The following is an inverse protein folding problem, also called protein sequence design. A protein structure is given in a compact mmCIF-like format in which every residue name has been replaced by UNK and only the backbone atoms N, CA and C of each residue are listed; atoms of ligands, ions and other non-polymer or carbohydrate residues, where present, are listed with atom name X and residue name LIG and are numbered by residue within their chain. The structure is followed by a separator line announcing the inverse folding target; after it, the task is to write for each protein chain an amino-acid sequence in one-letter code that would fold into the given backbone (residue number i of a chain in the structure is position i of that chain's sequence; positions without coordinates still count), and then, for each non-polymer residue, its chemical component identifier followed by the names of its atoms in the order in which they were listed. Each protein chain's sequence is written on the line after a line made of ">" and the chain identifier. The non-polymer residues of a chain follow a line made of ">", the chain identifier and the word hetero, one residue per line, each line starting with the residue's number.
data_IF_675284305200
#
_entry.id   IF_675284305200
#
_cell.length_a   1.000
_cell.length_b   1.000
_cell.length_c   1.000
_cell.angle_alpha   90.00
_cell.angle_beta   90.00
_cell.angle_gamma   90.00
#
_symmetry.space_group_name_H-M   'P 1'
#
loop_
_entity.id
_entity.type
_entity.pdbx_description
1 polymer ?
#
# COMPACT_ATOMS: atom_id res chain seq x y z
N UNK A 1 31.81 29.22 6.25
CA UNK A 1 30.42 29.49 5.28
C UNK A 1 30.22 28.02 4.82
N UNK A 2 29.25 27.17 5.25
CA UNK A 2 28.84 25.92 4.93
C UNK A 2 27.63 25.90 3.76
N UNK A 3 28.52 25.24 2.90
CA UNK A 3 27.11 25.41 1.55
C UNK A 3 25.85 24.16 2.20
N UNK A 4 25.20 24.86 2.48
CA UNK A 4 23.82 24.12 2.44
C UNK A 4 23.10 23.46 1.47
N UNK A 5 23.64 22.32 0.93
CA UNK A 5 23.13 21.76 0.28
C UNK A 5 21.51 21.09 0.50
N UNK A 6 20.61 21.69 0.00
CA UNK A 6 19.30 21.16 0.69
C UNK A 6 19.14 19.80 -0.51
N UNK A 7 19.44 18.64 0.09
CA UNK A 7 18.49 17.67 0.07
C UNK A 7 17.32 17.41 -0.19
N UNK A 8 16.80 17.25 -1.33
CA UNK A 8 15.13 17.29 -1.31
C UNK A 8 14.37 16.15 -0.62
N UNK A 9 14.75 16.08 0.82
CA UNK A 9 13.73 14.97 1.69
C UNK A 9 12.41 15.23 0.76
N UNK A 10 11.68 14.32 0.54
CA UNK A 10 10.30 14.52 0.71
C UNK A 10 9.60 13.81 1.73
N UNK A 11 10.05 14.56 2.75
CA UNK A 11 9.23 14.43 3.87
C UNK A 11 8.07 14.75 3.94
N UNK A 12 6.66 13.76 3.72
CA UNK A 12 5.84 13.87 3.61
C UNK A 12 4.93 13.56 5.08
N UNK A 13 4.61 14.99 5.66
CA UNK A 13 4.11 14.60 6.90
C UNK A 13 2.02 14.19 6.54
N UNK A 14 1.95 13.02 7.16
CA UNK A 14 0.58 12.44 7.00
C UNK A 14 -0.04 12.83 8.04
N UNK A 15 -1.08 14.12 7.81
CA UNK A 15 -1.91 14.49 8.74
C UNK A 15 -3.21 13.33 8.27
N UNK A 16 -3.51 12.27 8.32
CA UNK A 16 -4.72 11.70 9.01
C UNK A 16 -6.05 11.88 9.20
N UNK A 17 -6.67 12.67 8.56
CA UNK A 17 -7.71 13.29 9.55
C UNK A 17 -8.44 11.90 9.14
N UNK A 18 -8.89 10.97 10.33
CA UNK A 18 -10.21 9.98 10.54
C UNK A 18 -11.01 11.06 10.49
N UNK A 19 -12.01 11.35 9.39
CA UNK A 19 -13.24 11.54 9.26
C UNK A 19 -14.04 10.09 9.55
N UNK A 20 -14.93 10.29 10.39
CA UNK A 20 -16.02 9.32 10.82
C UNK A 20 -17.20 9.95 9.44
N UNK A 21 -17.10 9.45 8.54
CA UNK A 21 -18.02 9.87 7.36
C UNK A 21 -19.55 8.85 7.80
N UNK A 22 -20.15 9.02 8.89
CA UNK A 22 -21.45 8.33 9.18
C UNK A 22 -21.91 9.26 7.88
N UNK A 23 -22.91 8.47 6.71
CA UNK A 23 -23.41 9.03 5.78
C UNK A 23 -23.37 9.09 4.07
N UNK A 24 -23.93 8.04 3.60
CA UNK A 24 -24.02 7.80 2.35
C UNK A 24 -24.17 9.68 1.27
N UNK A 25 -22.79 9.88 1.43
CA UNK A 25 -22.61 11.18 0.14
C UNK A 25 -22.68 10.57 -1.22
N UNK A 26 -23.81 10.86 -2.30
CA UNK A 26 -23.51 10.65 -3.53
C UNK A 26 -22.50 11.49 -3.96
N UNK A 27 -21.24 11.09 -4.78
CA UNK A 27 -20.45 11.50 -5.03
C UNK A 27 -20.24 11.63 -6.62
N UNK A 28 -20.55 12.80 -7.14
CA UNK A 28 -20.41 13.04 -8.68
C UNK A 28 -19.42 12.94 -9.62
N UNK A 29 -19.52 12.26 -10.32
CA UNK A 29 -18.46 11.64 -11.30
C UNK A 29 -18.35 12.65 -12.79
N UNK A 30 -18.62 13.94 -12.73
CA UNK A 30 -18.78 15.17 -13.73
C UNK A 30 -17.46 15.12 -14.47
N UNK A 31 -16.48 14.80 -14.12
CA UNK A 31 -15.08 14.84 -14.64
C UNK A 31 -14.68 13.71 -15.63
N UNK A 32 -14.90 12.57 -16.07
CA UNK A 32 -14.23 11.48 -16.81
C UNK A 32 -14.93 11.80 -18.11
N UNK A 33 -14.46 13.24 -18.71
CA UNK A 33 -14.47 12.54 -20.26
C UNK A 33 -13.62 11.92 -20.86
N UNK A 34 -13.73 10.80 -21.76
CA UNK A 34 -12.48 10.54 -22.40
C UNK A 34 -11.18 11.13 -22.79
N UNK A 35 -10.28 10.53 -21.97
CA UNK A 35 -8.94 10.49 -22.56
C UNK A 35 -9.10 10.75 -23.38
N UNK A 36 -7.56 11.07 -23.93
CA UNK A 36 -7.10 11.13 -24.93
C UNK A 36 -6.29 9.62 -25.27
N UNK A 37 -6.42 8.50 -25.73
CA UNK A 37 -5.37 7.70 -25.87
C UNK A 37 -4.18 7.81 -25.98
N UNK A 38 -3.20 7.46 -24.37
CA UNK A 38 -1.99 7.64 -24.17
C UNK A 38 -1.04 7.58 -25.45
N UNK A 39 -1.08 6.91 -26.65
CA UNK A 39 -0.27 6.59 -26.92
C UNK A 39 -0.12 7.79 -28.34
N UNK A 40 -1.17 8.83 -28.22
CA UNK A 40 -1.33 10.19 -29.17
C UNK A 40 -0.52 11.02 -28.06
N UNK A 41 -0.26 11.04 -26.89
CA UNK A 41 0.81 12.03 -26.39
C UNK A 41 1.75 11.80 -26.50
N UNK A 42 2.78 12.96 -27.11
CA UNK A 42 3.90 12.91 -27.64
C UNK A 42 4.49 13.72 -26.08
N UNK A 43 5.36 12.94 -25.87
CA UNK A 43 6.20 13.45 -24.51
C UNK A 43 7.62 13.85 -24.57
N UNK A 44 8.02 15.31 -24.88
CA UNK A 44 9.09 15.45 -25.01
C UNK A 44 9.91 15.52 -23.74
N UNK A 45 11.18 14.34 -23.69
CA UNK A 45 11.80 14.25 -22.50
C UNK A 45 12.64 15.56 -22.33
N UNK A 46 12.16 16.72 -23.07
CA UNK A 46 12.95 18.26 -22.69
C UNK A 46 14.56 17.73 -21.99
N UNK A 47 14.97 18.81 -21.41
CA UNK A 47 16.52 19.15 -21.63
C UNK A 47 16.58 18.95 -20.03
N UNK A 48 17.15 17.73 -19.60
CA UNK A 48 16.73 17.01 -18.71
C UNK A 48 17.46 17.71 -16.73
N UNK A 49 17.97 19.01 -17.55
CA UNK A 49 19.31 19.52 -16.44
C UNK A 49 18.52 20.15 -15.24
N UNK A 50 17.20 20.66 -16.03
CA UNK A 50 16.34 21.42 -14.94
C UNK A 50 16.03 20.86 -13.64
N UNK A 51 16.59 21.65 -12.54
CA UNK A 51 16.54 21.54 -11.35
C UNK A 51 14.86 21.32 -10.68
N UNK A 52 14.00 21.56 -11.29
CA UNK A 52 12.84 22.02 -11.16
C UNK A 52 11.89 20.20 -10.40
N UNK A 53 11.72 20.32 -9.70
CA UNK A 53 10.97 19.33 -9.17
C UNK A 53 9.48 19.51 -9.08
N UNK A 54 8.54 18.80 -10.14
CA UNK A 54 6.99 19.12 -10.10
C UNK A 54 5.99 17.34 -9.57
N UNK A 55 5.24 17.95 -8.85
CA UNK A 55 4.71 17.40 -8.30
C UNK A 55 3.32 17.01 -8.63
N UNK A 56 2.33 16.04 -8.65
CA UNK A 56 0.79 16.11 -8.78
C UNK A 56 0.20 15.57 -7.89
N UNK A 57 -0.62 15.91 -7.21
CA UNK A 57 -1.14 14.76 -5.81
C UNK A 57 -2.82 14.61 -6.56
N UNK A 58 -3.19 13.15 -6.64
CA UNK A 58 -4.19 12.91 -7.20
C UNK A 58 -5.36 13.00 -5.57
N UNK A 59 -6.54 14.17 -6.24
CA UNK A 59 -7.02 14.84 -5.04
C UNK A 59 -8.62 14.11 -5.87
N UNK A 60 -9.80 13.72 -4.53
CA UNK A 60 -11.22 13.49 -4.79
C UNK A 60 -11.73 14.72 -4.67
N UNK A 61 -12.69 15.38 -5.49
CA UNK A 61 -13.72 16.20 -4.87
C UNK A 61 -14.84 15.62 -4.20
N UNK A 62 -15.62 15.45 -3.23
CA UNK A 62 -16.88 14.82 -2.88
C UNK A 62 -17.82 16.36 -3.70
N UNK A 63 -18.99 15.78 -3.40
CA UNK A 63 -20.42 16.41 -3.64
C UNK A 63 -20.43 18.00 -2.83
N UNK A 64 -20.16 17.37 -1.54
CA UNK A 64 -19.49 18.46 -0.83
C UNK A 64 -18.83 19.74 -0.79
N UNK A 65 -18.08 19.22 -2.16
CA UNK A 65 -16.71 20.44 -1.86
C UNK A 65 -15.48 19.64 -1.11
N UNK A 66 -15.68 18.88 -0.07
CA UNK A 66 -14.38 18.56 0.58
C UNK A 66 -13.70 17.75 -0.72
N UNK A 67 -12.23 17.86 -0.37
CA UNK A 67 -11.59 16.87 -1.02
C UNK A 67 -10.78 15.76 -0.53
N UNK A 68 -10.54 14.39 -0.75
CA UNK A 68 -10.30 13.63 -0.07
C UNK A 68 -9.07 12.61 -0.80
N UNK A 69 -8.17 12.16 -0.25
CA UNK A 69 -7.24 11.65 -0.68
C UNK A 69 -6.97 9.99 -1.12
N UNK A 70 -6.97 9.81 -2.61
CA UNK A 70 -7.26 8.29 -3.13
C UNK A 70 -6.24 7.38 -2.51
N UNK A 71 -7.10 6.45 -1.98
CA UNK A 71 -6.65 5.53 -0.86
C UNK A 71 -5.95 5.62 0.47
N UNK A 72 -6.81 6.89 1.04
CA UNK A 72 -6.45 7.38 2.28
C UNK A 72 -5.15 7.78 2.33
N UNK A 73 -4.66 7.80 1.32
CA UNK A 73 -2.96 8.44 1.17
C UNK A 73 -2.59 9.24 0.42
N UNK A 74 -1.41 9.92 0.37
CA UNK A 74 -1.09 10.46 -0.71
C UNK A 74 -0.15 10.34 -2.02
N UNK A 75 -0.95 9.94 -2.87
CA UNK A 75 -0.15 9.75 -4.43
C UNK A 75 0.29 10.82 -5.14
N UNK A 76 1.26 10.36 -5.48
CA UNK A 76 2.27 11.04 -6.12
C UNK A 76 2.59 10.67 -7.63
N UNK A 77 2.91 11.49 -8.65
CA UNK A 77 3.79 11.39 -9.52
C UNK A 77 4.59 12.89 -9.48
N UNK A 78 5.68 12.35 -9.15
CA UNK A 78 7.22 13.35 -9.34
C UNK A 78 7.60 13.39 -10.62
N UNK A 79 8.05 14.90 -11.45
CA UNK A 79 9.02 14.16 -12.51
C UNK A 79 10.06 15.76 -12.65
N UNK A 80 10.70 15.42 -13.49
CA UNK A 80 12.02 17.15 -13.33
C UNK A 80 11.69 17.96 -14.34
N UNK A 81 11.22 18.11 -15.20
CA UNK A 81 10.69 18.66 -16.40
C UNK A 81 9.38 18.88 -16.59
N UNK A 82 8.92 20.45 -16.24
CA UNK A 82 7.04 21.15 -16.58
C UNK A 82 6.55 20.30 -17.51
N UNK A 83 6.96 20.36 -18.87
CA UNK A 83 6.51 19.49 -19.39
C UNK A 83 6.06 17.99 -19.81
N UNK A 84 6.95 17.37 -19.30
CA UNK A 84 6.62 15.91 -18.70
C UNK A 84 5.00 16.13 -17.67
N UNK A 85 5.48 17.23 -16.23
CA UNK A 85 4.45 17.27 -15.82
C UNK A 85 2.98 17.63 -16.31
N UNK A 86 3.33 18.63 -17.28
CA UNK A 86 1.75 19.20 -18.00
C UNK A 86 1.05 17.65 -18.78
N UNK A 87 2.14 16.99 -19.54
CA UNK A 87 1.41 16.08 -20.30
C UNK A 87 1.21 14.64 -19.39
N UNK A 88 1.88 14.80 -18.65
CA UNK A 88 1.54 13.17 -17.94
C UNK A 88 0.32 13.56 -16.28
N UNK A 89 0.80 14.43 -15.71
CA UNK A 89 0.23 14.72 -14.87
C UNK A 89 -1.86 14.54 -14.76
N UNK A 90 -2.07 14.89 -15.85
CA UNK A 90 -3.46 15.32 -15.99
C UNK A 90 -4.19 13.20 -16.59
N UNK A 91 -3.18 12.79 -16.95
CA UNK A 91 -3.40 11.31 -16.72
C UNK A 91 -3.35 10.63 -15.66
N UNK A 92 -2.51 10.99 -14.77
CA UNK A 92 -1.93 10.52 -13.56
C UNK A 92 -2.99 10.62 -12.97
N UNK A 93 -3.54 11.73 -12.68
CA UNK A 93 -5.16 12.25 -11.67
C UNK A 93 -6.56 11.28 -12.48
N UNK A 94 -6.35 11.53 -13.92
CA UNK A 94 -7.69 10.36 -14.19
C UNK A 94 -7.35 9.27 -13.69
N UNK A 95 -6.09 8.06 -14.12
CA UNK A 95 -6.44 6.99 -13.36
C UNK A 95 -6.06 6.94 -11.39
N UNK A 96 -5.31 7.21 -11.22
CA UNK A 96 -5.36 7.09 -9.99
C UNK A 96 -7.04 7.65 -8.73
N UNK A 97 -7.79 8.67 -9.40
CA UNK A 97 -9.49 8.62 -8.93
C UNK A 97 -10.16 7.46 -9.29
N UNK A 98 -9.94 7.01 -10.84
CA UNK A 98 -11.01 6.01 -11.24
C UNK A 98 -10.52 4.72 -10.82
N UNK A 99 -9.13 4.44 -10.05
CA UNK A 99 -8.38 3.33 -9.94
C UNK A 99 -9.19 2.83 -7.83
N UNK A 100 -8.96 4.48 -7.19
CA UNK A 100 -9.64 4.74 -6.07
C UNK A 100 -11.18 4.11 -6.19
N UNK A 101 -11.86 4.65 -6.83
CA UNK A 101 -13.15 4.39 -6.94
C UNK A 101 -14.15 3.03 -7.52
N UNK A 102 -12.52 2.13 -8.11
CA UNK A 102 -13.37 0.75 -8.15
C UNK A 102 -12.76 0.35 -6.94
N UNK A 103 -11.65 0.73 -6.22
CA UNK A 103 -11.19 -0.42 -4.89
C UNK A 103 -11.98 0.14 -3.87
N UNK A 104 -13.08 1.35 -3.86
CA UNK A 104 -13.14 1.70 -2.76
C UNK A 104 -14.70 0.80 -2.15
N UNK A 105 -14.33 0.23 -0.98
CA UNK A 105 -15.48 -0.66 -0.71
C UNK A 105 -16.42 0.21 0.69
N UNK A 106 -16.20 1.59 0.62
CA UNK A 106 -16.80 2.65 1.92
C UNK A 106 -18.19 3.20 0.70
N UNK A 107 -17.53 3.55 0.00
CA UNK A 107 -18.42 4.42 -0.82
C UNK A 107 -18.95 4.06 -2.47
N UNK A 108 -20.31 4.89 -2.25
CA UNK A 108 -21.37 4.41 -3.74
C UNK A 108 -21.18 5.34 -4.97
N UNK A 109 -20.46 5.14 -6.12
CA UNK A 109 -19.97 6.72 -6.91
C UNK A 109 -21.04 6.11 -8.53
N UNK A 110 -21.41 7.09 -9.48
CA UNK A 110 -22.46 7.21 -10.52
C UNK A 110 -21.23 7.83 -11.85
N UNK A 111 -21.73 6.69 -12.53
CA UNK A 111 -21.00 7.29 -14.10
C UNK A 111 -22.10 8.74 -14.20
N UNK A 112 -21.55 9.75 -15.63
CA UNK A 112 -22.29 10.78 -15.97
C UNK A 112 -23.46 10.64 -16.37
N UNK A 113 -24.26 8.94 -16.59
CA UNK A 113 -25.35 9.09 -16.62
C UNK A 113 -26.46 8.58 -15.20
N UNK A 114 -25.71 9.13 -14.37
CA UNK A 114 -26.45 8.62 -13.48
C UNK A 114 -26.36 7.39 -12.75
N UNK A 115 -25.77 5.93 -13.48
CA UNK A 115 -25.71 4.86 -13.29
C UNK A 115 -24.73 4.27 -11.95
N UNK A 116 -25.19 3.30 -11.27
CA UNK A 116 -24.10 3.28 -10.15
C UNK A 116 -22.79 1.96 -10.84
N UNK A 117 -22.00 2.61 -10.22
CA UNK A 117 -20.41 2.07 -10.73
C UNK A 117 -20.36 0.59 -10.05
N UNK A 118 -20.17 -0.53 -10.69
CA UNK A 118 -19.98 -1.87 -9.93
C UNK A 118 -18.30 -1.78 -9.26
N UNK A 119 -18.24 -0.92 -8.00
CA UNK A 119 -17.08 -0.81 -7.27
C UNK A 119 -16.82 -2.26 -6.05
N UNK A 120 -15.76 -2.07 -5.49
CA UNK A 120 -15.66 -2.43 -4.41
C UNK A 120 -16.72 -3.13 -3.04
N UNK A 121 -17.63 -1.80 -3.32
CA UNK A 121 -18.69 -1.61 -1.99
C UNK A 121 -19.66 -2.53 -2.52
N UNK A 122 -20.20 -1.87 -3.88
CA UNK A 122 -21.70 -2.94 -4.75
C UNK A 122 -20.73 -4.39 -4.49
N UNK A 123 -20.15 -5.10 -4.52
CA UNK A 123 -19.70 -6.59 -4.34
C UNK A 123 -19.94 -6.94 -3.01
N UNK A 124 -18.96 -6.03 -1.88
CA UNK A 124 -19.45 -6.22 -0.57
C UNK A 124 -20.93 -6.05 0.00
N UNK A 125 -21.86 -5.59 -0.76
CA UNK A 125 -23.15 -5.21 -0.89
C UNK A 125 -23.68 -6.33 -1.29
N UNK A 126 -23.53 -7.10 -2.11
CA UNK A 126 -23.74 -8.82 -3.09
C UNK A 126 -23.35 -10.07 -2.15
N UNK A 127 -22.61 -9.80 -1.11
CA UNK A 127 -22.28 -11.16 0.05
C UNK A 127 -23.57 -11.82 0.23
N UNK A 128 -23.47 -13.00 -0.29
CA UNK A 128 -24.43 -14.53 0.01
C UNK A 128 -25.89 -13.72 -0.94
N UNK A 129 -26.07 -13.25 -1.63
CA UNK A 129 -27.04 -12.62 -2.72
C UNK A 129 -27.65 -13.53 -3.84
N UNK A 130 -26.32 -14.35 -4.25
CA UNK A 130 -26.21 -15.29 -5.49
C UNK A 130 -26.29 -14.04 -7.14
N UNK A 131 -25.84 -12.95 -6.57
CA UNK A 131 -26.26 -12.48 -7.75
C UNK A 131 -24.33 -12.34 -8.45
N UNK A 132 -24.54 -12.37 -9.38
CA UNK A 132 -23.26 -12.38 -10.41
C UNK A 132 -23.33 -10.93 -10.92
N UNK A 133 -22.23 -10.41 -10.87
CA UNK A 133 -22.28 -8.58 -11.36
C UNK A 133 -21.11 -8.42 -12.08
N UNK A 134 -21.02 -8.05 -13.35
CA UNK A 134 -20.19 -7.55 -14.11
C UNK A 134 -19.16 -6.41 -13.39
N UNK A 135 -18.42 -6.46 -13.77
CA UNK A 135 -17.47 -5.34 -13.07
C UNK A 135 -15.90 -4.75 -14.05
N UNK A 136 -15.32 -3.88 -13.47
CA UNK A 136 -14.46 -3.06 -14.34
C UNK A 136 -13.31 -4.16 -14.20
N UNK A 137 -12.69 -4.17 -15.54
CA UNK A 137 -11.47 -5.05 -15.48
C UNK A 137 -10.19 -5.17 -14.59
N UNK A 138 -10.42 -4.09 -14.07
CA UNK A 138 -8.92 -3.60 -13.35
C UNK A 138 -9.49 -3.84 -11.71
N UNK A 139 -10.77 -3.65 -11.50
CA UNK A 139 -10.90 -4.25 -10.27
C UNK A 139 -11.14 -5.98 -10.15
N UNK A 140 -11.63 -6.69 -11.81
CA UNK A 140 -11.27 -8.10 -11.68
C UNK A 140 -9.61 -8.14 -11.58
N UNK A 141 -9.34 -8.10 -12.54
CA UNK A 141 -7.55 -8.48 -12.41
C UNK A 141 -6.80 -8.11 -10.86
N UNK A 142 -7.39 -6.82 -9.66
CA UNK A 142 -6.78 -7.04 -8.33
C UNK A 142 -7.66 -8.18 -7.65
N UNK A 143 -8.54 -8.36 -7.83
CA UNK A 143 -9.14 -9.78 -7.16
C UNK A 143 -8.35 -10.98 -7.75
N UNK A 144 -8.18 -10.87 -8.32
CA UNK A 144 -7.66 -12.27 -9.43
C UNK A 144 -6.44 -12.46 -8.50
N UNK A 145 -5.50 -11.43 -8.51
CA UNK A 145 -4.61 -11.12 -8.11
C UNK A 145 -4.20 -11.29 -6.38
N UNK A 146 -4.86 -11.10 -5.91
CA UNK A 146 -5.87 -11.06 -4.59
C UNK A 146 -5.64 -12.60 -3.86
N UNK A 147 -6.65 -13.23 -4.84
CA UNK A 147 -6.84 -14.49 -4.19
C UNK A 147 -5.48 -15.21 -4.75
N UNK A 148 -4.85 -14.90 -5.50
CA UNK A 148 -3.67 -15.75 -5.99
C UNK A 148 -2.51 -15.37 -5.04
N UNK A 149 -2.07 -14.34 -4.38
CA UNK A 149 -1.35 -13.61 -3.77
C UNK A 149 -1.73 -14.33 -2.34
N UNK A 150 -2.82 -14.56 -1.82
CA UNK A 150 -3.41 -15.44 -0.76
C UNK A 150 -2.66 -16.43 -0.79
N UNK A 151 -2.98 -16.82 -1.52
CA UNK A 151 -2.76 -18.62 -1.54
C UNK A 151 -0.74 -18.75 -1.55
N UNK A 152 -0.54 -17.97 -2.00
CA UNK A 152 1.37 -18.12 -2.82
C UNK A 152 1.55 -17.59 -0.81
N UNK A 153 1.21 -16.77 -0.17
CA UNK A 153 1.33 -16.31 0.97
C UNK A 153 0.80 -16.77 2.07
N UNK A 154 0.46 -18.39 2.15
CA UNK A 154 -0.37 -18.95 2.87
C UNK A 154 -1.47 -18.68 3.62
N UNK A 155 -2.03 -17.50 3.03
CA UNK A 155 -3.24 -16.47 3.93
C UNK A 155 -2.62 -15.83 4.92
N UNK A 156 -1.55 -15.44 4.81
CA UNK A 156 -0.88 -14.04 5.83
C UNK A 156 -1.10 -13.00 4.86
N UNK A 157 -1.28 -12.92 3.54
CA UNK A 157 -1.72 -11.64 3.02
C UNK A 157 -3.23 -12.30 2.49
N UNK A 158 -4.64 -12.01 3.07
CA UNK A 158 -6.07 -11.64 2.65
C UNK A 158 -6.78 -11.22 2.44
N UNK A 159 -7.50 -11.35 1.40
CA UNK A 159 -8.55 -9.90 0.81
C UNK A 159 -9.87 -10.07 1.63
N UNK A 160 -10.00 -10.56 2.11
CA UNK A 160 -11.67 -11.10 3.08
C UNK A 160 -11.13 -10.17 4.52
N UNK A 161 -10.20 -9.94 4.71
CA UNK A 161 -10.31 -9.37 5.93
C UNK A 161 -10.76 -7.84 6.69
N UNK A 162 -11.59 -7.26 5.55
CA UNK A 162 -12.33 -6.54 5.78
C UNK A 162 -13.38 -6.62 7.27
N UNK A 163 -14.04 -6.95 7.74
CA UNK A 163 -14.85 -7.39 9.01
C UNK A 163 -14.00 -7.16 10.41
N UNK A 164 -12.92 -7.83 10.09
CA UNK A 164 -11.49 -7.50 11.45
C UNK A 164 -11.23 -6.37 10.95
N UNK A 165 -10.61 -5.88 10.15
CA UNK A 165 -10.28 -4.41 9.62
C UNK A 165 -11.11 -3.51 10.57
N UNK A 166 -12.49 -3.54 10.19
CA UNK A 166 -13.64 -2.47 10.84
C UNK A 166 -13.70 -2.85 11.92
N UNK A 167 -13.80 -3.50 13.51
CA UNK A 167 -13.67 -4.15 13.94
C UNK A 167 -11.99 -3.11 15.04
N UNK A 168 -10.90 -2.42 13.87
CA UNK A 168 -9.43 -2.47 14.67
C UNK A 168 -9.51 -0.83 14.28
N UNK A 169 -10.70 -0.48 13.21
CA UNK A 169 -10.11 0.75 12.71
C UNK A 169 -10.54 1.99 13.30
N UNK A 170 -11.64 1.65 14.44
CA UNK A 170 -11.35 3.14 15.37
C UNK A 170 -10.69 3.27 16.59
N UNK A 171 -9.62 2.53 16.70
CA UNK A 171 -8.84 2.65 17.58
C UNK A 171 -7.20 3.03 17.52
N UNK A 172 -7.48 3.07 16.03
CA UNK A 172 -5.79 3.55 15.40
C UNK A 172 -5.99 4.84 14.96
N UNK A 173 -4.30 5.44 15.54
CA UNK A 173 -4.33 6.67 15.70
C UNK A 173 -3.01 7.24 15.21
N UNK A 174 -2.44 8.18 14.35
CA UNK A 174 -1.50 8.32 13.70
C UNK A 174 -0.33 8.64 15.10
N UNK A 175 -0.43 8.60 16.26
CA UNK A 175 0.22 9.40 17.23
C UNK A 175 0.47 8.06 18.25
N UNK A 176 -0.32 6.94 18.26
CA UNK A 176 0.15 6.15 19.48
C UNK A 176 -0.53 6.43 20.50
N UNK A 177 -1.73 7.00 20.93
CA UNK A 177 -2.20 7.19 22.06
C UNK A 177 -2.56 5.76 23.58
N UNK A 178 -1.87 5.88 24.44
CA UNK A 178 -2.61 5.02 25.37
C UNK A 178 -4.12 4.74 25.06
N UNK A 179 -4.76 3.96 25.12
CA UNK A 179 -6.45 3.93 25.48
C UNK A 179 -6.70 3.07 26.35
N UNK A 180 -7.18 4.36 27.71
CA UNK A 180 -7.42 3.79 28.75
C UNK A 180 -9.26 2.73 28.73
N UNK A 181 -9.94 3.36 27.95
CA UNK A 181 -10.93 2.19 28.03
C UNK A 181 -11.03 1.10 27.37
N UNK A 182 -10.07 0.82 26.45
CA UNK A 182 -9.40 -0.95 25.42
C UNK A 182 -9.18 -1.83 27.02
N UNK A 183 -9.69 -3.06 26.47
CA UNK A 183 -9.03 -3.97 27.54
C UNK A 183 -8.95 -5.49 26.98
N UNK A 184 -8.60 -6.43 27.13
CA UNK A 184 -8.61 -7.77 26.82
C UNK A 184 -10.09 -7.94 26.82
N UNK A 185 -10.96 -7.71 26.96
CA UNK A 185 -11.94 -8.40 26.58
C UNK A 185 -12.89 -7.74 25.50
N UNK A 186 -12.62 -6.51 24.99
CA UNK A 186 -12.40 -5.76 24.07
C UNK A 186 -11.56 -6.51 22.49
N UNK A 187 -10.51 -6.38 23.00
CA UNK A 187 -9.70 -7.33 21.63
C UNK A 187 -10.25 -8.49 21.64
N UNK A 188 -10.28 -9.45 22.54
CA UNK A 188 -11.07 -10.77 22.11
C UNK A 188 -12.11 -10.72 21.39
N UNK A 189 -13.34 -9.64 21.67
CA UNK A 189 -14.81 -9.36 20.90
C UNK A 189 -14.37 -8.99 19.63
N UNK A 190 -13.12 -8.03 19.36
CA UNK A 190 -12.92 -7.94 17.91
C UNK A 190 -11.91 -8.76 17.09
N UNK A 191 -11.13 -9.79 17.83
CA UNK A 191 -10.47 -10.84 17.03
C UNK A 191 -11.16 -12.11 16.34
N UNK A 192 -12.44 -12.06 17.39
CA UNK A 192 -13.58 -13.22 16.94
C UNK A 192 -13.83 -12.42 15.68
N UNK A 193 -14.00 -11.73 15.01
CA UNK A 193 -14.14 -11.60 13.72
C UNK A 193 -13.28 -11.78 12.41
N UNK A 194 -11.92 -12.93 12.86
CA UNK A 194 -11.57 -12.95 12.22
C UNK A 194 -12.23 -14.70 11.89
N UNK A 195 -13.27 -15.32 12.32
CA UNK A 195 -13.72 -16.19 11.44
C UNK A 195 -14.40 -15.63 10.08
N UNK A 196 -14.66 -14.72 9.63
CA UNK A 196 -15.19 -13.81 8.67
C UNK A 196 -14.20 -13.94 7.37
N UNK A 197 -13.05 -14.31 8.41
CA UNK A 197 -11.63 -14.11 6.65
C UNK A 197 -11.72 -15.30 6.37
N UNK A 198 -12.21 -15.90 4.87
CA UNK A 198 -12.29 -17.02 4.38
C UNK A 198 -10.49 -17.66 4.13
N UNK A 199 -10.49 -19.17 4.41
CA UNK A 199 -9.51 -19.82 4.01
C UNK A 199 -9.26 -19.68 2.48
N UNK A 200 -7.33 -19.66 2.90
CA UNK A 200 -7.47 -19.34 1.43
C UNK A 200 -7.46 -20.48 0.69
N UNK A 201 -7.63 -21.68 0.69
CA UNK A 201 -7.89 -22.57 -0.35
C UNK A 201 -9.15 -22.69 -0.51
N UNK A 202 -10.43 -21.63 -0.18
CA UNK A 202 -11.58 -21.60 -0.25
C UNK A 202 -12.03 -20.32 -0.83
N UNK A 203 -10.91 -19.36 -1.21
CA UNK A 203 -10.70 -18.19 -1.72
C UNK A 203 -11.72 -17.77 -3.07
N UNK A 204 -11.78 -19.06 -4.07
CA UNK A 204 -12.21 -19.32 -5.39
C UNK A 204 -13.38 -19.56 -5.40
N UNK A 205 -13.65 -20.38 -4.42
CA UNK A 205 -15.87 -20.82 -4.78
C UNK A 205 -16.52 -19.43 -3.65
N UNK A 206 -15.70 -18.61 -2.97
CA UNK A 206 -16.61 -17.57 -2.09
C UNK A 206 -16.50 -16.11 -3.02
N UNK A 207 -15.19 -15.78 -3.38
CA UNK A 207 -15.20 -15.15 -4.53
C UNK A 207 -14.56 -15.45 -5.82
N UNK A 208 -15.93 -15.97 -6.46
CA UNK A 208 -16.22 -16.82 -7.81
C UNK A 208 -15.74 -15.54 -8.94
N UNK A 209 -14.63 -15.70 -9.46
CA UNK A 209 -14.68 -14.41 -11.04
C UNK A 209 -14.90 -15.72 -12.41
N UNK A 210 -15.76 -14.83 -13.06
CA UNK A 210 -15.84 -15.03 -14.27
C UNK A 210 -15.28 -14.17 -15.45
N UNK A 211 -13.71 -15.05 -16.23
CA UNK A 211 -13.34 -14.34 -16.98
C UNK A 211 -14.05 -13.96 -18.25
N UNK A 212 -14.52 -14.82 -19.02
CA UNK A 212 -15.55 -14.39 -20.28
C UNK A 212 -16.13 -13.02 -19.91
N UNK A 213 -16.90 -12.75 -18.45
CA UNK A 213 -18.39 -12.26 -18.64
C UNK A 213 -16.77 -10.83 -17.84
N UNK A 214 -16.18 -10.73 -17.39
CA UNK A 214 -15.62 -10.03 -16.21
C UNK A 214 -16.19 -9.69 -15.48
N UNK A 215 -16.79 -10.49 -14.19
CA UNK A 215 -17.63 -10.45 -13.13
C UNK A 215 -17.55 -11.25 -12.30
N UNK A 216 -17.90 -10.81 -11.25
CA UNK A 216 -18.12 -11.45 -9.59
C UNK A 216 -19.33 -12.06 -9.16
N UNK A 217 -19.54 -13.44 -8.44
CA UNK A 217 -19.59 -13.71 -7.62
C UNK A 217 -19.27 -13.80 -6.34
N UNK A 218 -20.06 -13.06 -4.95
CA UNK A 218 -19.83 -13.23 -3.75
C UNK A 218 -20.64 -13.76 -3.01
N UNK A 219 -19.93 -15.44 -3.00
CA UNK A 219 -20.61 -16.35 -2.12
C UNK A 219 -20.45 -16.71 -0.88
N UNK A 220 -21.68 -16.84 0.02
CA UNK A 220 -21.63 -17.42 1.48
C UNK A 220 -20.40 -18.12 1.51
N UNK A 221 -19.80 -17.85 2.64
CA UNK A 221 -18.40 -18.54 3.41
C UNK A 221 -19.34 -19.04 4.48
N UNK A 222 -19.86 -20.27 4.65
CA UNK A 222 -20.23 -20.81 5.86
C UNK A 222 -19.48 -21.52 7.01
N UNK A 223 -18.33 -20.76 7.31
CA UNK A 223 -17.08 -20.93 8.69
C UNK A 223 -16.99 -19.57 8.91
N UNK A 224 -17.88 -18.59 8.18
CA UNK A 224 -18.02 -16.97 9.08
C UNK A 224 -18.27 -17.00 9.85
N UNK A 225 -19.78 -17.88 10.82
CA UNK A 225 -20.42 -17.87 11.78
C UNK A 225 -21.66 -16.94 11.81
N UNK A 226 -21.50 -16.07 12.65
CA UNK A 226 -22.51 -14.64 12.57
C UNK A 226 -22.10 -13.27 11.83
N UNK A 227 -20.49 -13.66 11.11
CA UNK A 227 -20.23 -12.27 10.91
C UNK A 227 -20.44 -12.33 9.21
N UNK A 228 -20.40 -11.50 8.55
CA UNK A 228 -20.39 -10.98 7.11
C UNK A 228 -18.47 -11.02 6.47
N UNK A 229 -18.57 -12.00 5.15
CA UNK A 229 -17.27 -12.02 4.81
C UNK A 229 -16.71 -10.42 4.23
N UNK A 230 -16.15 -9.24 4.43
CA UNK A 230 -15.84 -8.39 3.58
C UNK A 230 -14.77 -8.38 3.13
N UNK A 231 -14.45 -7.71 1.68
CA UNK A 231 -13.04 -7.45 0.87
C UNK A 231 -12.84 -6.41 1.12
N UNK A 232 -11.61 -6.69 1.85
CA UNK A 232 -10.68 -5.19 1.29
C UNK A 232 -9.47 -5.26 0.93
N UNK A 233 -9.04 -4.36 0.01
CA UNK A 233 -7.74 -4.22 -0.75
C UNK A 233 -6.77 -3.28 -0.61
N UNK A 234 -7.12 -2.42 0.71
CA UNK A 234 -6.15 -1.64 1.10
C UNK A 234 -5.05 -2.06 1.58
N UNK A 235 -4.25 -3.52 1.16
CA UNK A 235 -2.95 -3.82 1.51
C UNK A 235 -2.51 -4.31 0.16
N UNK A 236 -3.12 -3.85 -0.72
CA UNK A 236 -2.68 -4.72 -2.10
C UNK A 236 -2.92 -3.26 -3.37
N UNK A 237 -3.97 -2.29 -3.05
CA UNK A 237 -4.81 -1.35 -3.86
C UNK A 237 -3.61 -0.41 -4.49
N UNK A 238 -2.63 0.06 -3.26
CA UNK A 238 -1.75 1.17 -3.99
C UNK A 238 -0.63 0.53 -4.53
N UNK A 239 0.08 -0.66 -4.38
CA UNK A 239 0.64 -1.11 -5.27
C UNK A 239 0.58 -1.25 -6.39
N UNK A 240 -0.61 -1.75 -6.60
CA UNK A 240 -1.93 -1.99 -8.08
C UNK A 240 -1.98 -0.96 -8.96
N UNK A 241 -2.21 0.43 -8.16
CA UNK A 241 -2.17 1.96 -8.72
C UNK A 241 -1.04 2.16 -9.62
N UNK A 242 0.14 1.97 -8.76
CA UNK A 242 1.47 2.14 -9.13
C UNK A 242 2.06 1.40 -10.24
N UNK A 243 1.68 0.09 -10.24
CA UNK A 243 2.27 -1.09 -10.77
C UNK A 243 1.35 -0.70 -12.27
N UNK A 244 -0.18 -0.16 -12.19
CA UNK A 244 -0.57 0.24 -13.29
C UNK A 244 -0.25 1.29 -14.37
N UNK A 245 0.16 2.33 -13.24
CA UNK A 245 0.57 3.64 -14.00
C UNK A 245 2.12 3.38 -14.70
N UNK A 246 3.12 2.59 -14.08
CA UNK A 246 4.17 2.22 -14.48
C UNK A 246 4.20 1.92 -16.35
N UNK A 247 2.94 0.62 -16.33
CA UNK A 247 2.78 0.64 -17.20
C UNK A 247 2.38 1.19 -18.54
N UNK A 248 1.31 2.16 -18.08
CA UNK A 248 0.92 3.04 -19.06
C UNK A 248 1.96 4.15 -19.51
N UNK A 249 2.87 3.98 -18.55
CA UNK A 249 4.53 5.00 -18.99
C UNK A 249 5.16 4.65 -19.21
N UNK A 250 5.29 2.95 -19.84
CA UNK A 250 6.33 2.67 -19.98
C UNK A 250 6.87 3.11 -21.52
N UNK A 251 6.36 2.97 -22.17
CA UNK A 251 6.58 3.95 -23.79
C UNK A 251 7.98 5.18 -23.75
N UNK A 252 7.65 5.92 -21.80
CA UNK A 252 8.09 6.89 -22.42
C UNK A 252 9.30 6.79 -21.36
N UNK A 253 10.56 7.51 -22.11
CA UNK A 253 11.33 7.78 -21.52
C UNK A 253 12.15 8.41 -20.54
N UNK A 254 11.20 9.21 -19.57
CA UNK A 254 11.34 10.30 -18.49
C UNK A 254 11.49 9.76 -17.88
N UNK A 255 12.14 10.68 -16.78
CA UNK A 255 12.66 10.21 -15.10
C UNK A 255 11.38 10.38 -14.50
N UNK A 256 10.87 10.01 -13.74
CA UNK A 256 9.59 10.14 -13.19
C UNK A 256 9.82 9.09 -11.57
N UNK A 257 8.83 9.26 -10.51
CA UNK A 257 8.63 8.99 -9.28
C UNK A 257 7.06 8.48 -9.15
N UNK A 258 6.86 7.30 -9.13
CA UNK A 258 5.10 6.93 -9.08
C UNK A 258 5.17 6.47 -7.38
N UNK A 259 4.80 7.67 -6.83
CA UNK A 259 4.32 7.08 -5.24
C UNK A 259 2.92 7.19 -4.57
N UNK A 260 2.93 6.13 -3.89
CA UNK A 260 2.04 6.27 -2.52
C UNK A 260 2.25 6.36 -1.02
N UNK A 261 2.52 7.61 -0.87
CA UNK A 261 3.08 7.80 0.42
C UNK A 261 4.57 7.28 0.44
N UNK A 262 4.86 6.80 1.73
CA UNK A 262 6.12 6.19 1.99
C UNK A 262 5.98 5.05 1.99
N UNK A 263 4.81 3.98 1.51
CA UNK A 263 3.81 2.32 1.57
C UNK A 263 5.02 1.91 0.20
N UNK A 264 4.72 2.31 -0.82
CA UNK A 264 4.90 1.85 -2.09
C UNK A 264 5.33 3.03 -3.23
N UNK A 265 6.57 2.49 -3.55
CA UNK A 265 6.93 3.20 -5.04
C UNK A 265 7.64 2.63 -6.66
N UNK A 266 7.58 3.90 -7.20
CA UNK A 266 8.30 2.89 -8.53
C UNK A 266 9.50 4.25 -9.05
N UNK A 267 10.42 3.78 -9.12
CA UNK A 267 11.29 4.52 -9.73
C UNK A 267 11.68 4.47 -11.58
N UNK A 268 10.92 5.21 -11.96
CA UNK A 268 11.32 4.80 -13.80
C UNK A 268 12.29 6.19 -14.22
N UNK A 269 13.41 5.48 -14.96
CA UNK A 269 14.71 5.94 -15.75
C UNK A 269 15.37 6.88 -15.04
N UNK A 270 16.85 6.77 -15.16
CA UNK A 270 17.75 7.21 -14.97
C UNK A 270 17.55 8.58 -14.04
N UNK A 271 17.77 8.89 -12.78
CA UNK A 271 18.06 10.30 -12.15
C UNK A 271 18.30 11.40 -12.84
N UNK A 272 17.81 12.55 -12.79
CA UNK A 272 18.62 13.99 -13.86
C UNK A 272 19.22 14.04 -12.67
N UNK A 273 20.65 14.48 -13.85
CA UNK A 273 21.74 15.27 -12.27
C UNK A 273 22.69 14.01 -11.74
N UNK A 274 22.53 12.69 -11.77
CA UNK A 274 23.35 12.20 -10.85
C UNK A 274 24.54 11.57 -11.81
N UNK A 275 25.96 11.36 -11.45
CA UNK A 275 26.93 10.86 -12.10
C UNK A 275 27.05 9.25 -12.45
N UNK A 276 25.80 8.42 -11.73
CA UNK A 276 25.79 6.97 -12.29
C UNK A 276 24.12 6.64 -12.09
N UNK A 277 23.10 7.46 -12.93
CA UNK A 277 21.84 7.23 -13.27
C UNK A 277 21.55 6.52 -12.34
N UNK A 278 21.79 6.55 -10.93
CA UNK A 278 20.99 6.01 -9.77
C UNK A 278 20.30 6.99 -8.88
N UNK A 279 19.42 6.52 -8.53
CA UNK A 279 18.28 6.70 -7.24
C UNK A 279 18.47 6.77 -5.77
N UNK A 280 19.30 7.75 -5.11
CA UNK A 280 19.25 7.51 -3.85
C UNK A 280 18.05 7.99 -3.33
N UNK A 281 17.74 7.00 -2.20
CA UNK A 281 16.57 6.67 -1.27
C UNK A 281 16.93 6.41 0.10
N UNK A 282 15.92 7.09 0.85
CA UNK A 282 16.17 7.29 1.84
C UNK A 282 15.22 5.96 2.72
N UNK A 283 16.15 5.20 3.31
CA UNK A 283 15.04 4.09 4.25
C UNK A 283 14.91 4.44 5.86
N UNK A 284 13.50 4.87 6.17
CA UNK A 284 13.33 5.19 7.75
C UNK A 284 13.31 4.31 8.85
N UNK A 285 13.71 4.06 10.12
CA UNK A 285 13.50 3.83 11.08
C UNK A 285 11.80 4.16 11.30
N UNK A 286 11.34 3.15 12.64
CA UNK A 286 10.03 3.00 12.75
C UNK A 286 10.21 4.38 13.91
N UNK A 287 10.94 4.83 14.29
CA UNK A 287 11.32 5.80 15.22
C UNK A 287 11.13 7.16 14.89
N UNK A 288 10.13 8.29 15.61
CA UNK A 288 10.16 9.74 15.00
C UNK A 288 10.62 10.24 16.22
N UNK A 289 10.71 11.74 15.94
CA UNK A 289 11.58 12.12 16.75
C UNK A 289 9.96 12.80 17.75
N UNK A 290 10.36 14.52 18.13
CA UNK A 290 9.20 14.97 19.26
C UNK A 290 8.06 15.64 17.71
N UNK A 291 8.36 16.49 16.74
CA UNK A 291 7.69 16.72 15.62
C UNK A 291 6.98 15.51 14.90
N UNK A 292 7.18 14.19 14.86
CA UNK A 292 6.87 13.39 13.95
C UNK A 292 7.33 13.12 12.94
N UNK A 293 8.63 13.56 12.51
CA UNK A 293 9.84 13.06 11.28
C UNK A 293 10.01 11.76 12.06
N UNK A 294 10.43 10.86 11.15
CA UNK A 294 10.99 9.07 11.29
C UNK A 294 12.62 9.96 11.22
N UNK A 295 13.02 9.30 11.82
CA UNK A 295 14.54 9.01 12.04
C UNK A 295 15.09 8.09 10.61
N UNK A 296 16.14 8.84 10.04
CA UNK A 296 16.63 8.24 8.92
C UNK A 296 17.74 6.62 9.38
N UNK A 297 17.24 5.80 8.76
CA UNK A 297 18.17 4.50 9.15
C UNK A 297 18.99 4.42 8.08
N UNK A 298 18.99 4.58 6.83
CA UNK A 298 20.14 4.64 5.96
C UNK A 298 20.10 5.01 4.58
N UNK A 299 20.91 5.24 3.51
CA UNK A 299 20.47 5.91 2.23
C UNK A 299 20.85 4.34 1.16
N UNK A 300 19.67 3.68 0.53
CA UNK A 300 19.88 2.97 -0.27
C UNK A 300 20.43 3.59 -1.95
N UNK A 301 21.03 3.24 -2.86
CA UNK A 301 21.52 3.33 -3.73
C UNK A 301 20.92 2.60 -5.28
N UNK A 302 19.66 2.99 -5.62
CA UNK A 302 19.11 2.17 -6.36
C UNK A 302 19.29 2.50 -7.92
N UNK A 303 19.13 1.43 -9.08
CA UNK A 303 19.30 2.04 -10.34
C UNK A 303 17.62 1.83 -11.32
N UNK A 304 17.73 2.12 -11.93
CA UNK A 304 16.28 2.80 -12.80
C UNK A 304 15.57 1.88 -12.52
N UNK A 305 14.58 1.85 -12.99
CA UNK A 305 12.87 0.71 -13.08
C UNK A 305 13.18 -0.17 -11.97
N UNK A 306 13.08 0.52 -10.49
CA UNK A 306 12.76 -0.21 -8.98
C UNK A 306 11.59 -0.11 -8.49
N UNK A 307 10.87 -1.44 -7.95
CA UNK A 307 9.58 -1.21 -7.25
C UNK A 307 9.94 -0.90 -5.88
N UNK A 308 9.14 -0.47 -5.00
CA UNK A 308 9.73 -0.29 -3.73
C UNK A 308 8.40 -0.61 -3.11
N UNK A 309 8.58 -1.08 -2.01
CA UNK A 309 7.46 -1.58 -0.74
C UNK A 309 7.83 -1.37 0.47
N UNK A 310 7.12 -0.33 1.41
CA UNK A 310 7.15 -0.66 2.76
C UNK A 310 5.82 -0.94 3.58
N UNK A 311 6.25 -1.54 4.54
CA UNK A 311 5.29 -1.73 5.65
C UNK A 311 6.10 -1.55 6.51
N UNK A 312 5.01 -0.99 7.83
CA UNK A 312 5.63 -0.19 9.13
C UNK A 312 4.40 -0.02 10.09
N UNK A 313 4.60 -0.63 11.23
CA UNK A 313 3.81 -0.46 12.51
C UNK A 313 3.52 1.27 12.93
N UNK A 314 4.72 1.98 13.08
CA UNK A 314 4.20 3.32 12.94
C UNK A 314 3.58 4.12 12.59
N UNK A 315 2.70 4.02 11.51
CA UNK A 315 1.38 4.83 10.88
C UNK A 315 0.04 5.31 11.69
N UNK A 316 -0.37 4.10 12.18
CA UNK A 316 -1.46 4.06 12.44
C UNK A 316 -1.37 2.66 13.66
N UNK A 317 -1.16 3.35 15.09
CA UNK A 317 -1.21 2.10 16.25
C UNK A 317 -1.63 2.94 17.59
N UNK A 318 -1.84 2.23 18.36
CA UNK A 318 -2.47 2.62 20.01
C UNK A 318 -1.44 1.66 20.59
N UNK A 319 -1.48 1.93 22.17
CA UNK A 319 -1.46 1.22 23.40
C UNK A 319 -2.41 0.89 24.17
N UNK A 320 -2.71 0.32 24.82
CA UNK A 320 -3.46 0.01 25.75
C UNK A 320 -2.98 -0.97 27.17
N UNK A 321 -3.16 -0.73 28.60
CA UNK A 321 -2.54 -1.54 29.73
C UNK A 321 -3.26 -2.76 29.85
N UNK A 322 -2.36 -4.15 30.00
CA UNK A 322 -2.95 -5.44 30.19
C UNK A 322 -1.94 -5.65 31.43
N UNK A 323 -2.88 -5.78 32.29
CA UNK A 323 -2.07 -5.63 34.08
C UNK A 323 -0.73 -5.05 34.26
N UNK A 324 0.23 -5.10 33.85
CA UNK A 324 1.48 -4.54 33.88
C UNK A 324 1.97 -4.22 32.92
N UNK A 325 1.28 -4.59 31.45
CA UNK A 325 2.05 -4.77 30.27
C UNK A 325 1.62 -3.36 29.40
N UNK A 326 2.36 -3.06 28.76
CA UNK A 326 2.05 -1.90 27.99
C UNK A 326 1.64 -2.33 26.81
N UNK A 327 0.97 -3.00 26.29
CA UNK A 327 0.33 -3.68 24.93
C UNK A 327 0.66 -2.74 23.41
N UNK A 328 1.29 -3.19 22.80
CA UNK A 328 1.29 -2.00 21.35
C UNK A 328 0.16 -2.64 20.12
N UNK A 329 -0.57 -2.35 19.88
CA UNK A 329 -1.42 -2.67 18.56
C UNK A 329 -1.27 -1.53 16.98
N UNK A 330 -1.26 -2.00 16.30
CA UNK A 330 -1.17 -1.45 14.71
C UNK A 330 -2.37 -1.53 13.45
N UNK A 331 -1.80 -1.61 12.59
CA UNK A 331 -3.36 -1.77 11.58
C UNK A 331 -2.69 -2.52 10.84
N UNK A 332 -1.63 -3.54 10.90
CA UNK A 332 -0.84 -4.21 10.14
C UNK A 332 -1.37 -5.50 11.05
N UNK A 333 -2.58 -6.10 10.53
CA UNK A 333 -3.22 -7.29 11.23
C UNK A 333 -2.69 -8.77 10.93
N UNK A 334 -2.88 -9.53 11.82
CA UNK A 334 -2.86 -11.03 11.62
C UNK A 334 -3.82 -11.72 11.32
N UNK A 335 -4.23 -12.45 10.06
CA UNK A 335 -5.21 -13.09 9.72
C UNK A 335 -5.66 -14.30 10.64
N UNK A 336 -4.68 -14.49 11.14
CA UNK A 336 -4.76 -16.35 12.08
C UNK A 336 -4.88 -15.62 13.70
N UNK A 337 -4.59 -14.70 14.02
CA UNK A 337 -4.77 -14.40 15.50
C UNK A 337 -5.41 -13.57 16.05
N UNK A 338 -6.10 -12.58 14.71
CA UNK A 338 -6.91 -11.55 14.86
C UNK A 338 -6.31 -10.42 15.22
N UNK A 339 -5.09 -9.80 15.81
CA UNK A 339 -4.65 -9.14 16.27
C UNK A 339 -3.06 -9.06 15.17
N UNK A 340 -2.70 -6.94 15.52
CA UNK A 340 -1.11 -6.97 14.89
C UNK A 340 -0.23 -7.98 16.37
N UNK A 341 0.49 -8.27 14.91
CA UNK A 341 1.91 -8.83 15.75
C UNK A 341 3.07 -7.91 15.74
N UNK A 342 4.14 -8.42 16.98
CA UNK A 342 5.40 -6.97 17.14
C UNK A 342 6.62 -7.88 16.68
N UNK A 343 6.28 -8.36 15.74
CA UNK A 343 7.75 -9.26 15.25
C UNK A 343 8.54 -8.43 14.48
N UNK A 344 8.20 -7.47 14.14
CA UNK A 344 8.85 -6.22 13.19
C UNK A 344 8.40 -5.02 13.52
N UNK A 345 9.52 -3.87 12.95
CA UNK A 345 8.57 -2.55 12.86
C UNK A 345 8.92 -2.11 11.49
N UNK A 346 9.77 -2.33 10.99
CA UNK A 346 9.44 -2.02 9.34
C UNK A 346 10.04 -3.52 8.58
N UNK A 347 9.30 -3.59 6.98
CA UNK A 347 9.65 -4.07 5.79
C UNK A 347 9.66 -3.71 4.93
N UNK A 348 11.05 -3.52 3.70
CA UNK A 348 10.97 -2.88 2.77
C UNK A 348 11.36 -3.80 2.12
N UNK A 349 10.95 -4.15 0.92
CA UNK A 349 11.26 -5.25 -0.75
C UNK A 349 11.44 -4.20 -1.32
N UNK A 350 12.57 -4.45 -2.52
CA UNK A 350 12.59 -3.92 -3.62
C UNK A 350 12.75 -5.03 -4.64
N UNK A 351 12.40 -4.79 -6.04
CA UNK A 351 12.26 -5.49 -7.08
C UNK A 351 12.12 -4.77 -8.57
N UNK A 352 12.66 -5.58 -9.80
CA UNK A 352 12.47 -4.25 -11.02
C UNK A 352 11.06 -4.09 -11.42
N UNK A 353 9.80 -4.70 -10.68
CA UNK A 353 8.64 -4.56 -11.33
C UNK A 353 7.73 -4.87 -10.00
N UNK A 354 6.25 -5.20 -10.44
CA UNK A 354 5.46 -5.36 -9.78
C UNK A 354 4.92 -5.23 -8.44
N UNK A 355 4.96 -3.23 -8.10
CA UNK A 355 4.54 -2.96 -6.87
C UNK A 355 3.87 -3.45 -6.14
N UNK A 356 2.50 -3.98 -7.19
CA UNK A 356 1.54 -4.69 -6.85
C UNK A 356 1.39 -5.82 -5.87
N UNK A 357 2.26 -6.81 -6.42
CA UNK A 357 3.08 -8.11 -5.71
C UNK A 357 3.59 -7.16 -4.24
N UNK A 358 4.50 -6.50 -4.19
CA UNK A 358 5.46 -6.19 -3.19
C UNK A 358 4.55 -5.64 -2.09
N UNK A 359 3.39 -4.75 -2.54
CA UNK A 359 2.62 -4.36 -1.77
C UNK A 359 2.08 -5.06 -0.45
N UNK A 360 1.53 -6.54 -1.34
CA UNK A 360 0.93 -7.18 -0.51
C UNK A 360 1.34 -8.74 0.56
N UNK A 361 2.64 -8.56 -0.20
CA UNK A 361 4.14 -9.44 0.07
C UNK A 361 4.35 -8.88 1.33
N UNK A 362 4.77 -7.22 1.42
CA UNK A 362 5.50 -7.09 2.35
C UNK A 362 4.27 -6.56 3.93
N UNK A 363 3.38 -6.74 3.42
CA UNK A 363 2.03 -7.10 4.82
C UNK A 363 2.11 -8.39 4.95
N UNK A 364 1.73 -9.52 4.35
CA UNK A 364 1.79 -10.85 4.77
C UNK A 364 3.20 -11.16 5.34
N UNK A 365 4.41 -10.83 5.24
CA UNK A 365 5.67 -10.96 5.62
C UNK A 365 5.96 -10.32 7.43
N UNK A 366 5.39 -9.49 7.40
CA UNK A 366 5.08 -8.70 8.28
C UNK A 366 4.91 -9.39 9.95
N UNK A 367 3.91 -10.09 9.25
CA UNK A 367 3.21 -10.96 9.86
C UNK A 367 3.82 -12.62 10.44
N UNK A 368 4.74 -12.64 9.96
CA UNK A 368 5.70 -13.84 9.96
C UNK A 368 6.64 -14.03 10.84
N UNK A 369 6.83 -14.91 12.06
CA UNK A 369 7.99 -14.78 12.67
C UNK A 369 9.30 -15.97 12.61
N UNK A 370 8.77 -16.32 11.16
CA UNK A 370 9.99 -17.66 10.57
C UNK A 370 10.43 -17.62 9.52
N UNK A 371 11.65 -17.13 9.51
CA UNK A 371 12.38 -16.66 8.37
C UNK A 371 12.64 -17.90 7.36
N UNK A 372 12.31 -19.62 7.58
CA UNK A 372 12.62 -19.99 6.61
C UNK A 372 10.88 -20.34 6.00
N UNK A 373 9.54 -19.87 6.63
CA UNK A 373 8.71 -20.02 6.20
C UNK A 373 8.62 -18.75 4.83
N UNK A 374 9.24 -17.55 5.59
CA UNK A 374 9.32 -15.91 4.99
C UNK A 374 10.19 -16.08 3.52
N UNK A 375 11.26 -17.31 3.57
CA UNK A 375 11.60 -17.37 2.15
C UNK A 375 11.20 -18.10 1.65
N UNK A 376 11.14 -19.30 1.90
CA UNK A 376 9.78 -20.12 0.76
C UNK A 376 8.56 -19.32 0.36
N UNK A 377 8.11 -18.68 0.68
CA UNK A 377 7.35 -17.70 0.59
C UNK A 377 7.81 -16.93 -0.71
N UNK A 378 8.60 -16.01 -0.07
CA UNK A 378 9.66 -15.22 -1.04
C UNK A 378 9.80 -16.09 -2.52
N UNK A 379 10.53 -17.01 -2.55
CA UNK A 379 10.64 -17.92 -3.46
C UNK A 379 9.48 -18.39 -4.44
N UNK A 380 8.45 -18.62 -3.77
CA UNK A 380 7.13 -19.09 -4.81
C UNK A 380 7.11 -17.85 -5.83
N UNK A 381 6.96 -16.60 -4.45
CA UNK A 381 6.66 -15.22 -5.15
C UNK A 381 7.36 -15.09 -6.26
N UNK A 382 9.10 -15.21 -6.33
CA UNK A 382 10.23 -14.70 -7.76
C UNK A 382 9.88 -15.77 -8.54
N UNK A 383 9.64 -17.03 -8.66
CA UNK A 383 8.71 -18.07 -8.97
C UNK A 383 7.76 -17.65 -10.29
N UNK A 384 6.73 -17.33 -9.36
CA UNK A 384 5.34 -17.51 -10.05
C UNK A 384 5.51 -16.43 -10.49
N UNK A 385 5.99 -14.75 -10.56
CA UNK A 385 6.04 -13.60 -10.73
C UNK A 385 7.56 -13.10 -12.00
N UNK A 386 8.60 -14.09 -11.49
CA UNK A 386 9.70 -14.22 -12.53
C UNK A 386 10.39 -12.31 -12.25
N UNK A 387 10.47 -12.35 -10.66
CA UNK A 387 11.24 -10.95 -9.94
C UNK A 387 11.88 -11.67 -9.62
N UNK A 388 13.01 -10.66 -8.91
CA UNK A 388 13.74 -10.66 -7.72
C UNK A 388 13.63 -10.31 -6.61
N UNK A 389 13.39 -10.46 -5.64
CA UNK A 389 12.86 -9.67 -4.23
C UNK A 389 14.20 -9.35 -3.40
N UNK A 390 14.56 -8.06 -3.34
CA UNK A 390 15.67 -7.91 -2.11
C UNK A 390 14.94 -6.71 -1.06
N UNK A 391 15.58 -7.93 -0.20
CA UNK A 391 14.81 -7.46 1.29
C UNK A 391 15.40 -6.82 2.73
N UNK A 392 14.76 -6.19 3.35
CA UNK A 392 14.89 -5.86 4.83
C UNK A 392 13.72 -5.72 5.67
N UNK A 393 14.34 -6.36 6.95
CA UNK A 393 13.51 -6.37 8.09
C UNK A 393 13.83 -5.62 9.19
N UNK A 394 13.21 -4.83 9.81
CA UNK A 394 13.94 -4.02 11.35
C UNK A 394 13.16 -4.43 12.44
N UNK A 395 13.68 -4.97 13.12
CA UNK A 395 13.48 -5.48 14.40
C UNK A 395 13.67 -4.90 15.48
N UNK A 396 12.93 -4.49 16.36
CA UNK A 396 13.16 -3.91 17.96
C UNK A 396 13.33 -4.38 18.83
N UNK A 397 14.49 -3.75 19.42
CA UNK A 397 15.32 -4.62 20.64
C UNK A 397 15.06 -3.88 21.83
N UNK A 398 15.31 -2.74 21.33
CA UNK A 398 14.98 -2.06 22.77
C UNK A 398 14.50 -0.48 21.72
N UNK A 399 14.24 0.43 23.41
CA UNK A 399 14.22 2.25 22.65
C UNK A 399 15.36 2.34 21.82
N UNK A 400 15.27 2.97 20.27
CA UNK A 400 16.08 3.16 19.65
C UNK A 400 17.20 2.48 18.89
N UNK A 401 16.81 1.04 19.31
CA UNK A 401 18.07 0.18 19.10
C UNK A 401 17.26 -1.22 18.49
N UNK A 402 17.51 -1.38 17.12
CA UNK A 402 16.96 -2.34 16.12
C UNK A 402 18.27 -3.54 15.62
N UNK A 403 17.75 -5.05 15.75
CA UNK A 403 18.22 -5.92 14.54
C UNK A 403 17.74 -5.64 13.37
N UNK A 404 18.52 -6.00 12.19
CA UNK A 404 18.52 -5.53 10.90
C UNK A 404 18.72 -6.80 10.67
N UNK A 405 17.77 -7.54 9.13
CA UNK A 405 17.67 -9.13 8.68
C UNK A 405 17.48 -8.31 7.03
N UNK A 406 18.32 -8.97 6.66
CA UNK A 406 18.36 -8.85 4.80
C UNK A 406 19.50 -9.85 4.32
N UNK A 407 18.59 -9.60 2.98
CA UNK A 407 19.91 -10.59 1.93
C UNK A 407 20.72 -9.95 1.23
N UNK A 408 21.68 -10.65 0.32
CA UNK A 408 22.58 -9.92 0.01
C UNK A 408 22.22 -8.42 -1.18
N UNK A 409 21.34 -8.68 -2.02
CA UNK A 409 20.84 -8.01 -2.91
C UNK A 409 20.58 -6.48 -2.61
N UNK A 410 20.05 -6.53 -1.40
CA UNK A 410 19.82 -5.27 -0.60
C UNK A 410 20.71 -4.85 0.06
N UNK A 411 21.76 -5.59 0.56
CA UNK A 411 22.78 -5.37 1.14
C UNK A 411 23.72 -4.46 0.40
N UNK A 412 23.97 -4.89 -1.30
CA UNK A 412 24.43 -4.57 -2.44
C UNK A 412 24.14 -3.01 -2.47
N UNK A 413 22.61 -2.57 -2.41
CA UNK A 413 22.21 -1.34 -2.30
C UNK A 413 22.83 -0.42 -1.60
N UNK A 414 23.26 -0.60 -0.07
CA UNK A 414 23.44 0.27 0.76
C UNK A 414 24.38 1.18 0.75
N UNK A 415 24.23 2.03 0.50
CA UNK A 415 25.22 3.65 -0.09
C UNK A 415 25.77 4.20 1.74
N UNK A 416 25.03 4.34 2.86
CA UNK A 416 25.58 4.93 3.66
C UNK A 416 24.05 4.37 4.69
N UNK A 417 25.05 3.99 6.06
CA UNK A 417 24.03 4.18 7.38
C UNK A 417 24.10 5.26 8.19
N UNK A 418 22.79 5.51 8.88
CA UNK A 418 22.78 7.14 9.75
C UNK A 418 23.14 6.67 11.13
N UNK A 419 23.33 7.49 11.85
CA UNK A 419 23.66 7.48 13.13
C UNK A 419 22.56 7.71 14.19
N UNK A 420 21.13 7.88 13.50
CA UNK A 420 20.03 8.17 14.81
C UNK A 420 19.79 7.23 15.32
N UNK A 421 19.74 6.00 14.95
CA UNK A 421 19.04 4.91 15.22
C UNK A 421 20.59 3.54 15.52
N UNK A 422 20.59 2.74 16.94
CA UNK A 422 21.40 2.20 17.03
C UNK A 422 21.25 0.34 16.20
N UNK A 423 22.08 0.30 15.50
CA UNK A 423 21.95 -0.66 14.71
C UNK A 423 23.06 -1.69 15.58
N UNK A 424 22.03 -2.76 16.35
CA UNK A 424 22.86 -3.91 17.27
C UNK A 424 23.26 -4.93 16.50
N UNK A 425 22.48 -5.52 15.47
CA UNK A 425 23.17 -6.46 14.57
C UNK A 425 22.61 -6.50 13.12
N UNK A 426 23.19 -6.88 12.72
CA UNK A 426 23.00 -7.12 10.55
C UNK A 426 23.43 -8.72 10.83
N UNK A 427 22.12 -9.13 9.87
CA UNK A 427 22.36 -10.51 9.68
C UNK A 427 21.32 -10.54 8.05
N UNK A 428 22.25 -11.72 8.08
CA UNK A 428 21.69 -11.71 6.28
C UNK A 428 21.51 -13.31 6.21
N UNK A 429 19.73 -13.01 5.98
CA UNK A 429 19.01 -14.26 6.21
C UNK A 429 18.29 -14.94 4.46
#
# INVERSE_FOLDING_TARGET
>A
MRNLLKLLILTLSLTSCSNNISSSSDISYSSFKGYPDIDSVIVDPGNSKTKKVFSVEGKIETSTGARVLPFNTQMTLTTYSEQVYESLGPIYDYHIKRLHILFDRYNTYKDEKGNIINNLKVINDSYASGKEIVIDQDLFNLLELSIELSKITKGYFNPTMGALIDGWSSYFTPYGFTNEEFNVEIENSICNKKQAIVDYNDLDTVIELNKEKTSVKFNRYSNAGIYSVIISLGAIAKGYAIDYLRQIYEKHTVPLILSGSASSSFLKGSKPSSNNDNWKIQINSSYKDDIGYSFPLLISELPPERAISTSGDYEQLFYYQNNDELIRRHHILNPYSGHSENYYRVITLYAQSRSDVLDGLSTALFNINDFVVIKEIIEDVETTYQINIDYLFQKEIEDKKIDIYMNEGFENTINEYKDDVVVNNIERI
#
